data_IF_049118894388
#
_entry.id   IF_049118894388
#
_cell.length_a   1.000
_cell.length_b   1.000
_cell.length_c   1.000
_cell.angle_alpha   90.00
_cell.angle_beta   90.00
_cell.angle_gamma   90.00
#
_symmetry.space_group_name_H-M   'P 1'
#
loop_
_entity.id
_entity.type
_entity.pdbx_description
1 polymer ?
#
# COMPACT_ATOMS: atom_id res chain seq x y z
N UNK A 1 -20.60 -3.06 -4.61
CA UNK A 1 -20.00 -3.23 -6.05
C UNK A 1 -18.59 -3.70 -6.31
N UNK A 2 -18.13 -4.26 -7.53
CA UNK A 2 -16.66 -4.94 -7.54
C UNK A 2 -16.18 -3.36 -8.07
N UNK A 3 -14.96 -2.90 -7.68
CA UNK A 3 -14.40 -1.82 -8.28
C UNK A 3 -13.08 -1.65 -8.28
N UNK A 4 -12.41 -0.95 -9.36
CA UNK A 4 -10.80 -1.05 -8.99
C UNK A 4 -9.94 -0.15 -7.94
N UNK A 5 -8.98 -0.59 -7.93
CA UNK A 5 -8.14 0.11 -6.55
C UNK A 5 -6.40 -0.01 -7.29
N UNK A 6 -6.06 0.55 -6.19
CA UNK A 6 -4.71 1.08 -6.58
C UNK A 6 -3.31 -0.59 -6.07
N UNK A 7 -4.29 -0.95 -5.06
CA UNK A 7 -4.10 -1.94 -4.21
C UNK A 7 -5.01 -2.75 -3.23
N UNK A 8 -4.71 -3.89 -3.06
CA UNK A 8 -5.67 -4.97 -2.36
C UNK A 8 -4.55 -5.69 -1.14
N UNK A 9 -5.07 -6.33 0.21
CA UNK A 9 -4.17 -6.27 1.23
C UNK A 9 -4.27 -8.12 0.47
N UNK A 10 -3.08 -8.84 0.67
CA UNK A 10 -2.85 -10.01 0.87
C UNK A 10 -3.34 -10.95 1.31
N UNK A 11 -4.01 -11.01 2.83
CA UNK A 11 -5.13 -11.47 3.64
C UNK A 11 -5.83 -12.30 2.07
N UNK A 12 -6.19 -11.77 1.72
CA UNK A 12 -7.07 -12.32 1.03
C UNK A 12 -6.80 -11.50 -0.59
N UNK A 13 -6.15 -12.46 -1.47
CA UNK A 13 -5.71 -11.87 -2.07
C UNK A 13 -6.07 -13.68 -3.62
N UNK A 14 -6.70 -13.13 -5.00
CA UNK A 14 -5.98 -13.60 -6.25
C UNK A 14 -5.58 -13.61 -6.89
N UNK A 15 -4.40 -13.93 -7.53
CA UNK A 15 -4.14 -13.80 -9.37
C UNK A 15 -3.76 -14.87 -9.87
N UNK A 16 -3.80 -14.47 -11.15
CA UNK A 16 -3.30 -16.05 -11.77
C UNK A 16 -1.78 -15.91 -12.18
N UNK A 17 -1.72 -17.22 -12.33
CA UNK A 17 -0.34 -17.77 -11.71
C UNK A 17 1.26 -17.33 -13.07
N UNK A 18 0.13 -17.08 -13.97
CA UNK A 18 0.83 -16.94 -14.86
C UNK A 18 1.42 -14.77 -15.01
N UNK A 19 0.25 -13.86 -14.54
CA UNK A 19 0.88 -13.09 -13.79
C UNK A 19 1.56 -12.67 -12.89
N UNK A 20 1.68 -13.77 -11.49
CA UNK A 20 1.94 -13.83 -10.89
C UNK A 20 4.02 -13.95 -11.33
N UNK A 21 3.52 -15.10 -12.17
CA UNK A 21 5.48 -15.39 -12.55
C UNK A 21 5.76 -14.27 -13.82
N UNK A 22 5.16 -13.36 -14.15
CA UNK A 22 5.11 -12.05 -15.56
C UNK A 22 5.76 -11.23 -14.62
N UNK A 23 5.39 -11.12 -13.43
CA UNK A 23 5.66 -9.76 -12.49
C UNK A 23 6.88 -10.15 -11.50
N UNK A 24 7.94 -11.20 -11.22
CA UNK A 24 8.64 -11.96 -10.88
C UNK A 24 8.33 -12.23 -9.07
N UNK A 25 6.68 -11.91 -8.89
CA UNK A 25 6.34 -12.48 -7.63
C UNK A 25 6.42 -11.45 -6.56
N UNK A 26 6.53 -11.65 -5.32
CA UNK A 26 6.53 -10.81 -4.06
C UNK A 26 8.28 -10.44 -4.43
N UNK A 27 8.26 -9.01 -4.07
CA UNK A 27 9.60 -8.58 -4.02
C UNK A 27 10.33 -8.98 -2.45
N UNK A 28 11.34 -9.70 -2.39
CA UNK A 28 11.74 -10.36 -1.00
C UNK A 28 12.72 -9.21 0.28
N UNK A 29 12.84 -8.39 -0.68
CA UNK A 29 13.05 -6.61 0.39
C UNK A 29 12.36 -6.04 1.18
N UNK A 30 10.86 -6.68 0.26
CA UNK A 30 9.24 -6.02 1.55
C UNK A 30 8.90 -7.59 2.14
N UNK A 31 9.64 -8.08 3.05
CA UNK A 31 9.27 -8.83 3.86
C UNK A 31 7.93 -9.26 4.61
N UNK A 32 7.76 -8.00 4.99
CA UNK A 32 6.63 -7.61 5.83
C UNK A 32 5.48 -6.59 5.58
N UNK A 33 5.89 -5.86 5.34
CA UNK A 33 5.20 -4.47 5.13
C UNK A 33 5.37 -4.40 3.34
N UNK A 34 4.47 -3.63 3.03
CA UNK A 34 4.24 -3.24 1.34
C UNK A 34 4.47 -4.60 0.49
N UNK A 35 4.39 -5.32 0.40
CA UNK A 35 4.69 -6.62 -0.37
C UNK A 35 3.42 -6.84 -0.91
N UNK A 36 2.59 -6.35 -0.63
CA UNK A 36 0.68 -6.71 -1.28
C UNK A 36 0.97 -5.50 -2.11
N UNK A 37 1.30 -4.14 -1.23
CA UNK A 37 1.25 -3.32 -2.32
C UNK A 37 2.09 -2.64 -3.65
N UNK A 38 3.11 -3.32 -3.06
CA UNK A 38 4.14 -3.32 -4.10
C UNK A 38 3.62 -4.32 -5.56
N UNK A 39 3.07 -5.53 -5.13
CA UNK A 39 3.14 -6.66 -6.33
C UNK A 39 2.09 -5.82 -6.79
N UNK A 40 0.67 -4.96 -6.82
CA UNK A 40 -0.37 -4.88 -7.00
C UNK A 40 -0.06 -3.46 -7.80
N UNK A 41 1.47 -3.28 -7.52
CA UNK A 41 1.68 -2.11 -8.59
C UNK A 41 2.26 -2.68 -9.76
N UNK A 42 3.05 -3.81 -9.03
CA UNK A 42 3.63 -4.13 -10.51
C UNK A 42 2.68 -5.11 -11.82
N UNK A 43 1.47 -5.47 -11.04
CA UNK A 43 0.57 -5.79 -11.60
C UNK A 43 0.00 -4.88 -13.00
N UNK A 44 0.04 -3.41 -12.21
CA UNK A 44 -0.56 -2.53 -12.66
C UNK A 44 0.06 -2.20 -13.72
N UNK A 45 1.72 -1.86 -13.60
CA UNK A 45 2.35 -1.82 -14.69
C UNK A 45 2.74 -2.40 -16.17
N UNK A 46 1.61 -3.83 -15.52
CA UNK A 46 1.54 -4.50 -16.81
C UNK A 46 0.21 -4.47 -17.36
N UNK A 47 -0.63 -3.22 -17.45
CA UNK A 47 -1.60 -2.57 -17.60
C UNK A 47 -3.09 -3.60 -17.12
N UNK A 48 -2.58 -4.02 -15.82
CA UNK A 48 -4.14 -5.10 -15.76
C UNK A 48 -4.32 -4.68 -14.53
N UNK A 49 -5.53 -4.86 -14.21
CA UNK A 49 -6.63 -3.98 -12.64
C UNK A 49 -6.41 -4.89 -11.71
N UNK A 50 -6.23 -4.34 -10.57
CA UNK A 50 -6.62 -4.75 -9.44
C UNK A 50 -7.90 -4.37 -8.92
N UNK A 51 -8.59 -5.30 -8.88
CA UNK A 51 -10.14 -5.44 -7.98
C UNK A 51 -10.64 -6.17 -7.09
N UNK A 52 -11.32 -4.87 -6.12
CA UNK A 52 -11.87 -5.12 -4.70
C UNK A 52 -13.24 -6.46 -5.72
N UNK A 53 -13.35 -7.15 -4.75
CA UNK A 53 -14.47 -7.88 -4.82
C UNK A 53 -15.02 -8.22 -3.24
N UNK A 54 -16.40 -7.48 -3.41
CA UNK A 54 -16.93 -7.09 -1.96
C UNK A 54 -17.57 -8.67 -1.46
N UNK A 55 -17.72 -10.04 -2.39
CA UNK A 55 -18.17 -11.07 -2.18
C UNK A 55 -17.65 -12.03 -1.84
N UNK A 56 -16.60 -11.62 -2.02
CA UNK A 56 -15.38 -12.48 -0.99
C UNK A 56 -15.01 -12.26 0.80
N UNK A 57 -16.08 -12.64 1.24
CA UNK A 57 -15.76 -11.92 2.69
C UNK A 57 -15.49 -13.00 3.21
N UNK A 58 -14.25 -12.69 4.24
CA UNK A 58 -13.44 -13.58 4.86
C UNK A 58 -13.04 -12.50 6.20
N UNK A 59 -12.76 -13.39 7.70
CA UNK A 59 -12.24 -12.55 8.98
C UNK A 59 -10.82 -12.96 8.69
N UNK A 60 -10.07 -11.62 8.70
CA UNK A 60 -8.41 -11.26 9.41
C UNK A 60 -8.41 -10.97 10.61
N UNK A 61 -8.01 -11.79 11.26
CA UNK A 61 -7.35 -11.65 13.05
C UNK A 61 -6.06 -11.13 12.97
N UNK A 62 -6.17 -9.53 12.31
CA UNK A 62 -4.21 -9.26 12.61
C UNK A 62 -3.56 -9.46 13.79
N UNK A 63 -2.56 -9.32 13.75
CA UNK A 63 -1.29 -9.24 14.82
C UNK A 63 -1.75 -10.59 15.59
N UNK A 64 -2.60 -11.43 15.65
CA UNK A 64 -2.35 -12.79 15.81
C UNK A 64 -1.01 -13.99 16.10
N UNK A 65 -0.43 -13.52 14.75
CA UNK A 65 0.34 -14.41 14.91
C UNK A 65 1.81 -13.87 14.79
N UNK A 66 2.06 -12.69 14.60
CA UNK A 66 3.17 -11.23 14.67
C UNK A 66 3.02 -10.90 16.12
N UNK A 67 2.22 -10.50 16.79
CA UNK A 67 1.95 -9.52 17.56
C UNK A 67 2.05 -8.30 17.22
N UNK A 68 2.66 -7.21 18.06
CA UNK A 68 2.66 -5.74 17.73
C UNK A 68 4.17 -5.86 17.46
N UNK A 69 3.96 -4.40 16.06
CA UNK A 69 5.65 -3.72 15.60
C UNK A 69 5.69 -2.89 16.39
N UNK A 70 6.51 -3.48 18.15
CA UNK A 70 6.58 -2.58 18.76
C UNK A 70 8.10 -2.47 19.20
N UNK A 71 9.05 -3.46 18.69
CA UNK A 71 10.32 -3.69 19.44
C UNK A 71 11.05 -2.79 18.44
N UNK A 72 12.11 -2.46 18.77
CA UNK A 72 13.18 -1.36 18.15
C UNK A 72 13.43 -1.95 16.65
N UNK A 73 13.87 -3.26 16.45
CA UNK A 73 14.47 -4.30 15.56
C UNK A 73 13.14 -3.95 14.47
N UNK A 74 11.58 -4.49 15.25
CA UNK A 74 10.44 -4.54 13.86
C UNK A 74 10.62 -2.76 13.55
N UNK A 75 10.74 -2.36 13.94
CA UNK A 75 10.70 -0.33 13.92
C UNK A 75 11.05 -0.58 12.58
N UNK A 76 12.65 -0.62 13.18
CA UNK A 76 13.96 -0.26 11.80
C UNK A 76 13.64 -1.38 10.80
N UNK A 77 12.91 -2.50 10.65
CA UNK A 77 12.14 -3.13 9.25
C UNK A 77 11.39 -2.31 9.01
N UNK A 78 10.42 -2.25 9.44
CA UNK A 78 9.22 -1.44 8.89
C UNK A 78 9.62 0.05 8.33
N UNK A 79 10.75 0.61 8.94
CA UNK A 79 11.42 2.20 8.09
C UNK A 79 12.16 1.88 7.03
N UNK A 80 12.89 0.47 6.88
CA UNK A 80 13.66 0.17 6.07
C UNK A 80 12.86 -0.22 4.71
N UNK A 81 11.59 -1.13 4.91
CA UNK A 81 10.60 -1.47 3.85
C UNK A 81 10.05 0.00 3.34
N UNK A 82 9.42 0.87 4.55
CA UNK A 82 9.32 1.79 3.72
C UNK A 82 10.00 2.86 2.80
N UNK A 83 11.40 2.87 2.92
CA UNK A 83 12.18 3.78 2.01
C UNK A 83 12.42 2.62 0.69
N UNK A 84 12.18 0.84 0.77
CA UNK A 84 12.58 0.69 0.23
C UNK A 84 11.53 0.77 -1.19
N UNK A 85 10.21 0.97 -0.47
CA UNK A 85 8.77 1.42 -1.09
C UNK A 85 8.60 2.70 -1.78
N UNK A 86 9.38 3.43 -1.25
CA UNK A 86 9.49 4.67 -1.53
C UNK A 86 10.23 4.98 -2.63
N UNK A 87 11.69 4.20 -2.88
CA UNK A 87 12.40 4.47 -4.00
C UNK A 87 11.78 3.91 -5.30
N UNK A 88 10.94 2.44 -4.54
CA UNK A 88 10.33 1.78 -6.09
C UNK A 88 8.87 2.46 -6.65
N UNK A 89 8.51 3.43 -6.21
CA UNK A 89 6.78 3.90 -6.33
C UNK A 89 7.05 5.10 -6.07
N UNK A 90 8.18 5.84 -6.37
CA UNK A 90 8.08 7.36 -6.39
C UNK A 90 7.03 8.33 -7.06
N UNK A 91 6.44 7.93 -8.13
CA UNK A 91 5.21 8.32 -8.81
C UNK A 91 4.16 8.52 -8.46
N UNK A 92 3.70 7.33 -7.51
CA UNK A 92 2.37 7.50 -6.51
C UNK A 92 2.33 8.08 -5.13
N UNK A 93 3.80 7.88 -4.64
CA UNK A 93 3.76 9.01 -3.79
C UNK A 93 3.42 10.93 -3.69
N UNK A 94 4.28 10.74 -5.37
CA UNK A 94 4.31 12.24 -5.58
C UNK A 94 2.86 12.58 -5.87
N UNK A 95 2.39 12.02 -6.85
CA UNK A 95 1.31 12.32 -7.46
C UNK A 95 -0.49 11.81 -6.75
N UNK A 96 -0.58 10.43 -5.93
CA UNK A 96 -1.36 10.40 -4.86
C UNK A 96 -2.03 9.24 -5.74
N UNK A 97 -2.96 8.73 -4.81
CA UNK A 97 -3.43 7.05 -5.25
C UNK A 97 -4.83 7.70 -6.83
N UNK A 98 -4.74 7.47 -7.26
CA UNK A 98 -5.76 7.38 -8.45
C UNK A 98 -7.20 7.49 -8.22
N UNK A 99 -7.38 6.16 -7.52
CA UNK A 99 -8.52 5.64 -6.95
C UNK A 99 -9.30 5.95 -5.32
N UNK A 100 -8.28 6.90 -4.80
CA UNK A 100 -8.55 7.54 -3.60
C UNK A 100 -9.54 8.86 -3.73
N UNK A 101 -10.46 9.41 -3.15
CA UNK A 101 -10.60 11.08 -3.58
C UNK A 101 -10.41 11.81 -2.82
N UNK A 102 -9.65 12.93 -3.79
CA UNK A 102 -9.15 14.19 -3.27
C UNK A 102 -9.60 14.84 -2.56
N UNK A 103 -10.87 14.61 -2.15
CA UNK A 103 -11.61 15.08 -0.68
C UNK A 103 -11.43 14.87 0.15
N UNK A 104 -10.91 13.62 0.62
CA UNK A 104 -10.95 12.96 2.17
C UNK A 104 -9.19 13.45 2.05
N UNK A 105 -9.12 13.42 3.46
CA UNK A 105 -8.13 13.53 4.18
C UNK A 105 -7.06 12.33 4.32
N UNK A 106 -5.75 12.22 3.91
CA UNK A 106 -4.86 11.39 4.15
C UNK A 106 -3.99 11.07 5.68
N UNK A 107 -4.25 12.08 6.52
CA UNK A 107 -4.15 12.45 7.63
C UNK A 107 -4.55 11.32 8.87
N UNK A 108 -5.73 11.24 8.16
CA UNK A 108 -6.47 9.71 9.21
C UNK A 108 -7.17 8.92 8.75
N UNK A 109 -7.62 7.85 8.86
CA UNK A 109 -7.98 6.54 8.10
C UNK A 109 -9.43 6.38 8.53
N UNK A 110 -10.16 7.59 8.63
CA UNK A 110 -11.68 7.38 9.20
C UNK A 110 -12.48 7.87 7.96
N UNK A 111 -11.65 8.38 6.47
CA UNK A 111 -12.37 8.43 5.15
C UNK A 111 -12.94 10.08 5.32
N UNK A 112 -13.05 11.28 6.36
CA UNK A 112 -13.09 11.90 6.47
C UNK A 112 -12.47 13.06 5.73
N UNK A 113 -13.37 14.41 5.83
CA UNK A 113 -13.27 15.44 4.39
C UNK A 113 -12.02 16.26 4.96
N UNK A 114 -11.22 16.77 3.79
CA UNK A 114 -9.91 17.35 4.16
C UNK A 114 -10.12 18.90 4.85
N UNK A 115 -9.55 19.49 6.13
CA UNK A 115 -9.66 20.11 6.11
C UNK A 115 -8.63 21.88 5.56
N UNK A 116 -9.71 22.39 4.54
CA UNK A 116 -9.09 23.35 3.68
C UNK A 116 -8.43 23.98 4.02
N UNK A 117 -8.34 24.84 5.60
CA UNK A 117 -7.79 25.87 6.18
C UNK A 117 -6.46 24.87 6.31
N UNK A 118 -5.93 23.91 6.31
CA UNK A 118 -4.66 22.76 6.91
C UNK A 118 -3.66 22.14 5.62
N UNK A 119 -5.11 21.68 4.00
CA UNK A 119 -4.55 20.65 3.68
C UNK A 119 -5.36 21.21 2.30
N UNK A 120 -4.34 21.04 1.15
CA UNK A 120 -4.90 21.61 -0.15
C UNK A 120 -5.70 20.21 -0.59
N UNK A 121 -7.11 20.17 -1.50
CA UNK A 121 -7.41 19.39 -2.28
C UNK A 121 -6.21 18.60 -3.17
N UNK A 122 -6.36 16.94 -3.33
CA UNK A 122 -5.56 16.52 -3.98
C UNK A 122 -4.05 16.37 -3.27
N UNK A 123 -3.30 17.06 -2.28
CA UNK A 123 -2.00 17.13 -1.65
C UNK A 123 -2.04 15.72 -1.31
N UNK A 124 -0.65 15.19 -2.28
CA UNK A 124 0.03 13.82 -1.78
C UNK A 124 0.02 13.89 -0.19
N UNK A 125 0.23 12.62 0.78
CA UNK A 125 0.80 12.43 2.21
C UNK A 125 2.37 12.72 1.86
N UNK A 126 2.65 13.34 2.99
CA UNK A 126 4.60 13.77 2.82
C UNK A 126 4.99 12.51 3.55
N UNK A 127 5.75 11.63 3.06
CA UNK A 127 6.30 10.74 3.54
C UNK A 127 7.50 11.16 4.17
N UNK A 128 7.57 11.58 5.62
CA UNK A 128 9.15 11.59 6.08
C UNK A 128 9.79 10.62 6.17
N UNK A 129 10.67 10.47 5.10
CA UNK A 129 12.01 9.16 5.46
C UNK A 129 12.27 9.12 6.45
N UNK A 130 12.78 8.12 7.02
CA UNK A 130 14.13 8.06 8.39
C UNK A 130 15.46 8.10 7.44
N UNK A 131 16.20 8.98 8.30
CA UNK A 131 17.42 9.72 7.75
C UNK A 131 18.46 9.00 7.47
N UNK A 132 18.16 7.76 8.43
CA UNK A 132 19.09 6.32 7.76
C UNK A 132 18.87 5.53 6.69
N UNK A 133 17.84 5.80 6.14
CA UNK A 133 17.79 4.98 4.88
C UNK A 133 19.11 5.82 3.39
N UNK A 134 19.73 5.76 3.34
CA UNK A 134 20.77 6.02 2.57
C UNK A 134 21.59 4.89 2.57
#
# INVERSE_FOLDING_TARGET
>A
CAQDYSAVTAACMMSKKSVFEAVGGFTEELAVAFNDIDYCMKVREQGKLVVYAPYAVLHHYESKSRGLEDTPEKVARFNWEVAVFARRWPEILKNGDPYYNPNLTLRKSDFSLRDLKKEKIGEPYKLELPESAE
#
